data_IF_188966071238
#
_entry.id   IF_188966071238
#
_cell.length_a   1.000
_cell.length_b   1.000
_cell.length_c   1.000
_cell.angle_alpha   90.00
_cell.angle_beta   90.00
_cell.angle_gamma   90.00
#
_symmetry.space_group_name_H-M   'P 1'
#
loop_
_entity.id
_entity.type
_entity.pdbx_description
1 polymer ?
#
# COMPACT_ATOMS: atom_id res chain seq x y z
N UNK A 1 -23.44 15.05 13.32
CA UNK A 1 -24.08 15.23 12.11
C UNK A 1 -25.16 14.10 11.77
N UNK A 2 -26.56 14.46 11.60
CA UNK A 2 -27.37 13.31 11.12
C UNK A 2 -27.35 12.99 9.95
N UNK A 3 -27.22 11.81 9.40
CA UNK A 3 -26.66 10.98 8.59
C UNK A 3 -28.27 11.43 7.20
N UNK A 4 -27.75 11.52 6.00
CA UNK A 4 -28.37 11.66 5.07
C UNK A 4 -29.85 10.67 4.68
N UNK A 5 -30.01 9.56 5.50
CA UNK A 5 -30.65 8.79 4.98
C UNK A 5 -31.29 8.51 6.49
N UNK A 6 -31.04 9.34 7.37
CA UNK A 6 -31.91 9.08 8.79
C UNK A 6 -32.90 9.20 8.24
N UNK A 7 -34.10 8.28 9.02
CA UNK A 7 -35.56 8.29 9.20
C UNK A 7 -35.96 9.63 9.48
N UNK A 8 -35.19 10.30 10.38
CA UNK A 8 -35.72 11.36 11.12
C UNK A 8 -35.13 12.60 11.16
N UNK A 9 -34.58 13.29 10.05
CA UNK A 9 -33.82 14.26 10.14
C UNK A 9 -34.06 15.28 11.56
N UNK A 10 -32.99 16.33 11.86
CA UNK A 10 -33.36 17.61 12.59
C UNK A 10 -34.91 18.31 12.25
N UNK A 11 -34.95 18.68 11.24
CA UNK A 11 -36.71 19.44 10.71
C UNK A 11 -37.48 18.00 10.90
N UNK A 12 -37.45 16.98 10.44
CA UNK A 12 -38.68 15.70 10.67
C UNK A 12 -38.62 15.90 12.76
N UNK A 13 -37.72 15.78 13.34
CA UNK A 13 -37.91 15.49 14.65
C UNK A 13 -38.55 16.83 15.26
N UNK A 14 -38.38 18.25 14.70
CA UNK A 14 -39.24 19.22 15.38
C UNK A 14 -40.56 19.32 14.48
N UNK A 15 -41.01 18.88 13.20
CA UNK A 15 -42.53 18.49 12.97
C UNK A 15 -42.89 17.65 13.70
N UNK A 16 -42.52 16.38 14.20
CA UNK A 16 -43.04 15.14 14.92
C UNK A 16 -43.28 15.69 16.22
N UNK A 17 -42.40 16.06 17.23
CA UNK A 17 -42.40 17.06 18.48
C UNK A 17 -43.65 18.19 18.38
N UNK A 18 -43.74 19.05 17.37
CA UNK A 18 -44.97 19.86 17.31
C UNK A 18 -46.15 19.34 16.99
N UNK A 19 -46.19 18.73 16.38
CA UNK A 19 -47.35 17.55 16.28
C UNK A 19 -48.53 17.39 17.40
N UNK A 20 -46.72 16.71 18.07
CA UNK A 20 -47.41 16.26 19.21
C UNK A 20 -47.60 16.79 20.70
N UNK A 21 -47.11 18.42 20.77
CA UNK A 21 -46.67 19.05 22.04
C UNK A 21 -47.72 20.45 21.39
N UNK A 22 -47.72 21.30 20.28
CA UNK A 22 -48.40 22.04 20.06
C UNK A 22 -49.65 21.62 18.90
N UNK A 23 -50.26 20.72 18.44
CA UNK A 23 -51.17 19.96 17.86
C UNK A 23 -51.72 18.91 18.67
N UNK A 24 -51.10 18.69 19.66
CA UNK A 24 -51.96 17.56 20.58
C UNK A 24 -52.14 16.13 20.25
N UNK A 25 -51.22 15.89 19.15
CA UNK A 25 -51.46 14.35 18.53
C UNK A 25 -51.24 13.77 19.89
N UNK A 26 -51.86 12.36 19.49
CA UNK A 26 -51.19 10.91 20.26
C UNK A 26 -49.78 10.30 19.96
N UNK A 27 -48.67 9.76 20.80
CA UNK A 27 -47.41 9.74 20.06
C UNK A 27 -48.25 8.28 19.38
N UNK A 28 -49.01 7.38 19.16
CA UNK A 28 -49.41 6.87 18.30
C UNK A 28 -49.38 7.21 16.67
N UNK A 29 -50.10 8.50 17.15
CA UNK A 29 -50.85 9.01 15.54
C UNK A 29 -49.20 9.55 14.87
N UNK A 30 -48.58 10.24 15.53
CA UNK A 30 -47.39 10.84 15.55
C UNK A 30 -46.19 9.62 14.61
N UNK A 31 -46.44 8.54 15.44
CA UNK A 31 -45.52 7.69 15.20
C UNK A 31 -45.76 7.08 14.00
N UNK A 32 -46.71 6.63 13.61
CA UNK A 32 -47.61 6.09 12.35
C UNK A 32 -47.28 7.77 10.95
N UNK A 33 -47.50 8.46 11.66
CA UNK A 33 -47.11 9.52 10.42
C UNK A 33 -46.05 9.86 9.82
N UNK A 34 -45.25 9.59 10.89
CA UNK A 34 -43.77 9.74 10.91
C UNK A 34 -42.83 8.65 10.98
N UNK A 35 -43.71 7.55 10.31
CA UNK A 35 -42.98 6.03 10.65
C UNK A 35 -42.13 5.38 11.57
N UNK A 36 -42.14 6.05 12.94
CA UNK A 36 -41.22 6.06 13.25
C UNK A 36 -41.70 5.30 14.77
N UNK A 37 -41.48 4.59 15.74
CA UNK A 37 -42.03 3.88 17.11
C UNK A 37 -42.90 5.13 17.39
N UNK A 38 -43.28 4.66 18.78
CA UNK A 38 -44.01 5.16 19.45
C UNK A 38 -43.16 5.94 20.57
N UNK A 39 -42.16 5.00 21.04
CA UNK A 39 -41.12 5.70 22.11
C UNK A 39 -40.20 6.59 21.28
N UNK A 40 -39.96 6.75 20.05
CA UNK A 40 -39.27 7.85 19.28
C UNK A 40 -39.75 8.97 19.21
N UNK A 41 -41.05 8.92 19.15
CA UNK A 41 -41.78 9.79 18.84
C UNK A 41 -42.45 11.10 20.68
N UNK A 42 -42.35 9.70 21.74
CA UNK A 42 -42.14 10.58 22.52
C UNK A 42 -40.48 10.93 23.30
N UNK A 43 -39.98 10.47 22.78
CA UNK A 43 -38.77 10.84 23.19
C UNK A 43 -38.28 12.22 22.78
N UNK A 44 -38.84 12.53 21.30
CA UNK A 44 -39.09 13.60 20.52
C UNK A 44 -39.44 14.87 21.09
N UNK A 45 -41.10 14.14 21.59
CA UNK A 45 -41.69 15.66 22.22
C UNK A 45 -41.43 16.04 23.60
N UNK A 46 -40.73 15.01 24.40
CA UNK A 46 -40.19 15.17 25.51
C UNK A 46 -39.11 16.07 25.63
N UNK A 47 -37.97 15.71 24.41
CA UNK A 47 -36.64 16.46 24.13
C UNK A 47 -36.96 18.28 24.09
N UNK A 48 -38.42 18.61 23.17
CA UNK A 48 -38.74 19.40 22.37
C UNK A 48 -39.69 20.14 23.62
N UNK A 49 -40.32 19.60 24.60
CA UNK A 49 -40.86 20.08 25.89
C UNK A 49 -39.88 20.69 26.58
N UNK A 50 -39.04 20.23 27.07
CA UNK A 50 -37.27 20.71 28.08
C UNK A 50 -36.58 22.15 27.28
N UNK A 51 -36.15 21.49 25.66
CA UNK A 51 -35.12 22.20 25.11
C UNK A 51 -35.55 23.17 23.73
N UNK A 52 -36.88 22.95 23.36
CA UNK A 52 -37.50 23.66 22.54
C UNK A 52 -36.77 23.03 20.95
N UNK A 53 -36.77 24.37 19.97
CA UNK A 53 -36.58 23.56 18.32
C UNK A 53 -34.94 23.21 19.12
N UNK A 54 -33.82 23.75 19.72
CA UNK A 54 -32.69 23.29 20.14
C UNK A 54 -32.29 22.06 20.12
N UNK A 55 -33.26 21.69 20.72
CA UNK A 55 -33.16 19.84 21.59
C UNK A 55 -32.99 19.12 20.41
N UNK A 56 -33.17 18.96 19.43
CA UNK A 56 -33.83 18.30 17.77
C UNK A 56 -32.97 17.59 17.00
N UNK A 57 -31.32 18.17 17.55
CA UNK A 57 -29.82 17.72 17.09
C UNK A 57 -29.41 15.96 18.13
N UNK A 58 -28.76 15.60 17.71
CA UNK A 58 -28.01 14.22 18.17
C UNK A 58 -27.43 14.83 19.17
N UNK A 59 -27.04 14.03 20.42
CA UNK A 59 -26.37 14.35 21.46
C UNK A 59 -25.50 13.41 21.28
N UNK A 60 -24.43 13.47 21.91
CA UNK A 60 -23.23 12.22 21.54
C UNK A 60 -23.86 11.14 22.40
N UNK A 61 -23.55 9.78 21.80
CA UNK A 61 -23.93 8.60 22.13
C UNK A 61 -22.79 8.02 23.01
N UNK A 62 -21.59 8.74 23.21
CA UNK A 62 -20.43 8.21 24.24
C UNK A 62 -20.86 8.02 25.61
N UNK A 63 -20.62 6.89 26.05
CA UNK A 63 -20.99 6.84 27.19
C UNK A 63 -20.69 7.86 28.41
N UNK A 64 -21.03 7.89 29.54
CA UNK A 64 -20.26 8.84 30.26
C UNK A 64 -19.18 8.32 31.18
N UNK A 65 -19.67 6.90 31.40
CA UNK A 65 -18.48 5.86 32.32
C UNK A 65 -18.37 4.98 31.43
N UNK A 66 -16.62 4.66 31.14
CA UNK A 66 -15.86 3.63 30.72
C UNK A 66 -14.61 3.13 31.85
N UNK A 67 -15.71 1.06 32.21
CA UNK A 67 -15.48 1.24 33.35
C UNK A 67 -13.62 0.37 32.96
N UNK A 68 -13.88 -0.11 31.62
CA UNK A 68 -12.55 -0.42 30.83
C UNK A 68 -11.75 0.69 31.01
N UNK A 69 -11.75 1.48 30.90
CA UNK A 69 -10.45 2.45 30.72
C UNK A 69 -9.24 2.87 31.92
N UNK A 70 -8.52 2.74 31.49
CA UNK A 70 -7.33 2.69 31.84
C UNK A 70 -6.96 4.27 33.03
N UNK A 71 -6.84 3.88 34.06
CA UNK A 71 -6.60 5.34 35.28
C UNK A 71 -6.29 6.25 34.34
N UNK A 72 -6.08 7.40 35.00
CA UNK A 72 -5.49 8.98 34.00
C UNK A 72 -3.89 8.90 34.25
N UNK A 73 -3.64 8.40 35.73
CA UNK A 73 -2.40 8.41 36.35
C UNK A 73 -1.29 7.32 35.20
N UNK A 74 -1.64 6.23 34.72
CA UNK A 74 -1.36 5.34 33.94
C UNK A 74 -1.29 5.79 32.37
N UNK A 75 -2.04 6.21 31.91
CA UNK A 75 -2.23 7.11 30.76
C UNK A 75 -1.21 8.37 30.54
N UNK A 76 -1.20 9.19 31.87
CA UNK A 76 0.07 9.99 31.83
C UNK A 76 1.36 9.18 31.81
N UNK A 77 1.72 8.34 32.32
CA UNK A 77 2.70 7.55 32.46
C UNK A 77 3.04 7.05 31.06
N UNK A 78 2.22 6.51 30.46
CA UNK A 78 2.42 6.03 28.92
C UNK A 78 2.98 7.06 28.06
N UNK A 79 2.28 8.43 28.20
CA UNK A 79 2.30 9.60 27.09
C UNK A 79 3.65 10.20 28.18
N UNK A 80 4.13 10.00 29.05
CA UNK A 80 5.55 10.79 29.72
C UNK A 80 6.78 9.98 29.31
N UNK A 81 6.55 8.75 29.21
CA UNK A 81 7.89 7.53 28.53
C UNK A 81 7.62 7.49 27.21
N UNK A 82 6.64 7.79 26.26
CA UNK A 82 6.64 8.11 24.85
C UNK A 82 7.38 9.76 24.49
N UNK A 83 6.98 10.21 25.19
CA UNK A 83 7.32 11.45 25.04
C UNK A 83 9.30 11.90 25.38
N UNK A 84 9.31 11.12 26.54
CA UNK A 84 10.80 11.21 27.30
C UNK A 84 11.89 10.52 26.35
N UNK A 85 11.23 9.07 26.46
CA UNK A 85 12.28 7.86 26.42
C UNK A 85 12.14 7.42 24.08
N UNK A 86 11.04 8.54 24.03
CA UNK A 86 10.52 8.02 22.61
C UNK A 86 10.67 6.28 22.08
N UNK A 87 10.18 5.89 22.82
CA UNK A 87 9.70 4.32 22.80
C UNK A 87 8.54 4.09 22.26
N UNK A 88 8.72 3.03 21.43
CA UNK A 88 7.38 2.21 20.45
C UNK A 88 6.25 1.76 21.67
N UNK A 89 5.28 1.33 21.32
CA UNK A 89 3.89 1.44 22.28
C UNK A 89 4.43 -0.48 22.63
N UNK A 90 5.04 -1.26 21.95
CA UNK A 90 5.60 -2.27 22.30
C UNK A 90 6.70 -2.47 23.72
N UNK A 91 8.03 -1.86 22.89
CA UNK A 91 8.47 -1.20 24.30
C UNK A 91 7.84 -0.48 26.17
N UNK A 92 6.92 0.37 25.80
CA UNK A 92 5.97 0.99 27.01
C UNK A 92 5.35 -0.29 27.40
N UNK A 93 4.65 -0.82 26.60
CA UNK A 93 3.40 -2.57 27.14
C UNK A 93 4.15 -3.06 28.31
N UNK A 94 5.68 -3.58 27.58
CA UNK A 94 6.43 -4.21 28.05
C UNK A 94 6.95 -4.07 29.47
N UNK A 95 7.25 -2.67 29.71
CA UNK A 95 7.93 -1.57 30.79
C UNK A 95 6.97 -1.89 31.65
N UNK A 96 5.78 -1.17 31.07
CA UNK A 96 4.35 -0.67 31.97
C UNK A 96 3.25 -1.99 32.40
N UNK A 97 3.73 -3.34 31.74
CA UNK A 97 2.87 -4.64 31.99
C UNK A 97 1.72 -3.74 31.83
N UNK A 98 1.48 -3.56 30.47
CA UNK A 98 0.36 -3.59 29.99
C UNK A 98 0.12 -4.62 28.40
N UNK A 99 -0.97 -4.26 28.40
CA UNK A 99 -1.46 -5.39 26.77
C UNK A 99 -0.56 -3.69 25.93
N UNK A 100 -0.18 -4.30 24.78
CA UNK A 100 0.19 -3.42 23.33
C UNK A 100 -0.95 -2.70 22.50
N UNK A 101 -2.15 -3.00 22.76
CA UNK A 101 -3.02 -2.71 22.59
C UNK A 101 -3.94 -1.56 23.09
N UNK A 102 -4.05 -1.80 24.47
CA UNK A 102 -4.18 -0.23 25.44
C UNK A 102 -2.81 0.53 25.41
N UNK A 103 -1.96 0.17 25.89
CA UNK A 103 -0.80 1.47 25.44
C UNK A 103 -1.04 2.33 24.02
N UNK A 104 -1.23 1.07 23.09
CA UNK A 104 -1.57 2.19 21.36
C UNK A 104 -2.95 2.75 21.41
N UNK A 105 -4.06 2.26 22.35
CA UNK A 105 -4.78 3.00 22.23
C UNK A 105 -5.41 4.13 23.08
N UNK A 106 -4.05 4.43 24.25
CA UNK A 106 -3.73 6.22 24.69
C UNK A 106 -2.95 6.66 23.89
N UNK A 107 -2.25 6.37 23.28
CA UNK A 107 -0.76 7.39 22.07
C UNK A 107 -2.55 7.75 21.38
N UNK A 108 -3.30 7.03 20.89
CA UNK A 108 -4.00 7.47 19.41
C UNK A 108 -5.05 8.08 20.37
N UNK A 109 -5.80 7.91 21.38
CA UNK A 109 -6.43 8.82 22.12
C UNK A 109 -5.91 10.21 22.50
N UNK A 110 -4.84 10.35 22.86
CA UNK A 110 -3.88 11.78 23.12
C UNK A 110 -3.33 12.42 21.64
N UNK A 111 -3.66 11.69 20.48
CA UNK A 111 -2.93 11.80 19.47
C UNK A 111 -1.44 12.04 19.27
N UNK A 112 -0.89 11.20 19.91
CA UNK A 112 1.06 11.22 20.06
C UNK A 112 1.10 11.32 19.35
N UNK A 113 2.19 12.03 18.28
CA UNK A 113 2.55 11.33 16.77
C UNK A 113 3.54 10.33 16.57
N UNK A 114 3.48 9.87 15.71
CA UNK A 114 4.65 8.38 15.60
C UNK A 114 6.32 8.68 15.65
N UNK A 115 6.80 8.24 15.86
CA UNK A 115 7.46 7.92 15.94
C UNK A 115 8.92 8.03 14.76
N UNK A 116 8.21 7.42 13.56
CA UNK A 116 8.65 7.98 12.15
C UNK A 116 8.52 8.96 11.90
N UNK A 117 7.79 10.03 12.71
CA UNK A 117 7.40 11.34 12.16
C UNK A 117 8.40 12.63 13.29
N UNK A 118 8.65 11.65 13.83
CA UNK A 118 9.81 12.84 15.35
C UNK A 118 11.45 12.67 15.23
N UNK A 119 12.22 13.73 14.78
CA UNK A 119 13.20 13.68 15.63
C UNK A 119 14.38 12.74 16.47
N UNK A 120 14.92 11.82 16.24
CA UNK A 120 15.06 11.04 17.21
C UNK A 120 16.06 11.66 18.58
N UNK A 121 16.99 12.73 18.20
CA UNK A 121 17.45 13.42 19.29
C UNK A 121 16.75 14.45 19.89
N UNK A 122 16.17 15.29 19.18
CA UNK A 122 15.23 17.00 19.54
C UNK A 122 13.57 16.08 19.68
N UNK A 123 13.30 15.47 19.24
CA UNK A 123 11.72 14.69 19.53
C UNK A 123 11.05 16.36 18.93
N UNK A 124 11.59 16.71 17.75
CA UNK A 124 10.69 17.72 17.17
C UNK A 124 9.93 16.96 15.79
N UNK A 125 8.69 17.24 15.56
CA UNK A 125 7.95 16.89 14.29
C UNK A 125 9.00 17.10 13.46
N UNK A 126 9.56 15.65 11.86
CA UNK A 126 9.92 15.77 10.73
C UNK A 126 9.21 15.91 9.86
N UNK A 127 8.96 17.10 9.32
CA UNK A 127 8.28 16.85 7.86
C UNK A 127 8.84 16.21 7.08
N UNK A 128 9.25 14.89 6.67
CA UNK A 128 9.61 14.58 5.93
C UNK A 128 8.50 15.03 4.49
N UNK A 129 9.38 15.40 3.54
CA UNK A 129 8.55 15.83 2.06
C UNK A 129 7.75 14.68 1.52
N UNK A 130 6.66 14.57 1.10
CA UNK A 130 5.94 13.47 0.67
C UNK A 130 6.44 13.50 -0.81
N UNK A 131 7.34 11.69 -0.70
CA UNK A 131 8.22 11.61 -2.31
C UNK A 131 7.18 12.02 -3.07
N UNK A 132 7.45 12.57 -4.05
CA UNK A 132 6.46 13.04 -5.55
C UNK A 132 6.74 11.94 -6.21
N UNK A 133 5.68 11.72 -6.34
CA UNK A 133 5.54 10.64 -7.24
C UNK A 133 5.66 10.64 -8.63
N UNK A 134 6.48 10.53 -9.09
CA UNK A 134 6.60 10.84 -10.79
C UNK A 134 6.09 9.63 -11.29
N UNK A 135 5.65 9.68 -13.15
CA UNK A 135 4.97 9.11 -13.82
C UNK A 135 5.13 9.52 -15.20
N UNK A 136 5.68 9.07 -15.91
CA UNK A 136 6.02 9.40 -17.37
C UNK A 136 4.20 9.20 -18.10
N UNK A 137 4.39 10.74 -19.29
CA UNK A 137 2.95 10.64 -19.39
C UNK A 137 2.74 9.26 -20.89
N UNK A 138 3.63 8.96 -21.43
CA UNK A 138 3.61 8.01 -22.05
C UNK A 138 4.47 6.48 -22.02
N UNK A 139 4.14 5.54 -22.57
CA UNK A 139 4.67 4.17 -22.44
C UNK A 139 6.08 4.31 -23.31
N UNK A 140 7.10 3.66 -23.24
CA UNK A 140 8.76 3.84 -23.52
C UNK A 140 9.20 5.18 -22.62
N UNK A 141 8.53 6.40 -22.77
CA UNK A 141 9.32 7.56 -21.81
C UNK A 141 10.08 6.92 -21.22
N UNK A 142 9.93 6.37 -20.10
CA UNK A 142 11.37 5.90 -19.44
C UNK A 142 10.99 4.10 -18.48
N UNK A 143 11.97 3.05 -19.32
CA UNK A 143 12.15 2.53 -18.80
C UNK A 143 12.86 2.03 -17.95
N UNK A 144 12.20 1.21 -16.48
CA UNK A 144 13.43 0.77 -15.63
C UNK A 144 14.26 -0.28 -15.85
N UNK A 145 15.57 -0.58 -16.02
CA UNK A 145 16.11 -2.33 -15.33
C UNK A 145 16.74 -2.38 -14.03
N UNK A 146 16.49 -3.57 -13.64
CA UNK A 146 17.29 -3.91 -12.36
C UNK A 146 17.52 -5.58 -12.70
N UNK A 147 18.33 -5.94 -11.70
CA UNK A 147 18.45 -7.60 -11.10
C UNK A 147 18.50 -7.75 -10.22
N UNK A 148 17.30 -8.81 -9.70
CA UNK A 148 17.28 -9.29 -8.57
C UNK A 148 17.86 -10.64 -8.52
N UNK A 149 18.97 -10.37 -7.46
CA UNK A 149 19.46 -11.83 -6.84
C UNK A 149 18.35 -12.86 -5.84
N UNK A 150 17.79 -13.78 -5.99
CA UNK A 150 17.61 -14.86 -5.38
C UNK A 150 18.50 -16.09 -5.62
N UNK A 151 18.39 -16.56 -4.01
CA UNK A 151 19.17 -17.84 -3.57
C UNK A 151 18.23 -18.89 -4.37
N UNK A 152 19.03 -19.67 -5.06
CA UNK A 152 18.27 -20.99 -5.50
C UNK A 152 17.93 -21.66 -4.86
N UNK A 153 16.73 -22.33 -4.43
CA UNK A 153 16.36 -23.54 -4.06
C UNK A 153 16.87 -24.87 -4.62
N UNK A 154 17.80 -25.49 -3.25
CA UNK A 154 18.19 -27.04 -3.26
C UNK A 154 17.07 -27.75 -3.61
N UNK A 155 17.27 -29.43 -4.35
CA UNK A 155 16.68 -30.47 -4.76
C UNK A 155 16.09 -31.03 -2.92
N UNK A 156 15.24 -31.42 -2.69
CA UNK A 156 14.05 -31.15 -2.01
C UNK A 156 13.68 -30.54 -1.03
N UNK A 157 14.30 -29.42 -1.25
CA UNK A 157 13.53 -27.65 -0.66
C UNK A 157 14.70 -27.26 0.15
N UNK A 158 14.57 -26.06 0.39
CA UNK A 158 15.26 -24.98 1.04
C UNK A 158 14.88 -25.23 2.89
N UNK A 159 15.14 -24.02 3.35
CA UNK A 159 14.79 -23.64 5.10
C UNK A 159 13.51 -23.13 5.22
N UNK A 160 12.37 -23.37 4.31
CA UNK A 160 10.97 -23.43 4.26
C UNK A 160 10.39 -24.39 4.49
N UNK A 161 10.48 -25.41 3.81
CA UNK A 161 9.97 -26.71 3.84
C UNK A 161 10.82 -27.66 5.08
N UNK A 162 12.02 -27.43 4.93
CA UNK A 162 12.96 -28.53 5.90
C UNK A 162 13.41 -28.12 7.05
N UNK A 163 12.97 -26.78 7.50
CA UNK A 163 13.12 -25.93 8.94
C UNK A 163 14.80 -25.07 8.91
N UNK A 164 15.30 -24.70 9.16
CA UNK A 164 16.47 -23.36 9.24
C UNK A 164 17.21 -24.56 9.18
N UNK A 165 17.65 -25.46 10.31
CA UNK A 165 18.58 -26.49 10.54
C UNK A 165 19.50 -27.05 9.29
N UNK A 166 17.93 -27.94 8.57
CA UNK A 166 18.49 -28.81 7.95
C UNK A 166 18.38 -28.23 6.73
N UNK A 167 17.66 -27.30 6.13
CA UNK A 167 17.77 -26.22 5.20
C UNK A 167 19.06 -25.14 4.53
N UNK A 168 19.92 -25.16 5.66
CA UNK A 168 20.98 -24.41 5.64
C UNK A 168 22.10 -25.90 5.52
N UNK A 169 21.98 -26.80 5.44
CA UNK A 169 22.57 -28.10 5.67
C UNK A 169 22.95 -28.11 3.57
N UNK A 170 21.40 -28.05 3.39
CA UNK A 170 21.07 -28.48 1.90
C UNK A 170 21.74 -27.12 0.71
N UNK A 171 21.62 -26.48 1.47
CA UNK A 171 22.12 -24.81 0.87
C UNK A 171 23.39 -24.65 0.69
N UNK A 172 24.14 -25.30 0.70
CA UNK A 172 25.90 -25.49 0.50
C UNK A 172 26.13 -25.53 -0.92
N UNK A 173 26.81 -24.73 -1.93
CA UNK A 173 27.12 -24.72 -2.87
C UNK A 173 25.64 -24.70 -4.10
N UNK A 174 24.83 -24.13 -3.24
CA UNK A 174 23.27 -24.01 -4.65
C UNK A 174 23.87 -22.75 -5.12
N UNK A 175 24.17 -21.64 -5.11
CA UNK A 175 24.77 -20.10 -5.58
C UNK A 175 23.21 -19.13 -5.57
N UNK A 176 22.93 -18.50 -6.69
CA UNK A 176 21.45 -17.75 -6.75
C UNK A 176 21.44 -17.58 -8.51
N UNK A 177 19.80 -17.75 -8.35
CA UNK A 177 19.19 -17.17 -9.60
C UNK A 177 19.44 -15.41 -10.01
N UNK A 178 19.14 -15.22 -11.30
CA UNK A 178 19.26 -13.83 -11.62
C UNK A 178 18.57 -13.45 -12.48
N UNK A 179 17.60 -12.77 -11.84
CA UNK A 179 16.43 -12.45 -12.31
C UNK A 179 16.09 -10.97 -12.80
N UNK A 180 16.97 -10.73 -14.16
CA UNK A 180 16.58 -9.76 -14.45
C UNK A 180 15.05 -9.13 -14.96
N UNK A 181 14.64 -7.96 -15.21
CA UNK A 181 13.87 -7.30 -15.42
C UNK A 181 13.88 -6.10 -16.14
N UNK A 182 12.46 -5.80 -17.10
CA UNK A 182 12.59 -4.34 -17.65
C UNK A 182 11.00 -3.82 -17.64
N UNK A 183 10.65 -2.95 -16.37
CA UNK A 183 9.01 -2.27 -16.22
C UNK A 183 9.11 -0.81 -16.97
N UNK A 184 8.19 -0.91 -17.86
CA UNK A 184 7.67 0.15 -18.12
C UNK A 184 7.35 1.55 -16.89
N UNK A 185 7.85 2.35 -16.71
CA UNK A 185 7.30 3.72 -16.34
C UNK A 185 5.94 4.04 -16.36
N UNK A 186 5.18 3.84 -17.68
CA UNK A 186 4.12 4.38 -17.75
C UNK A 186 2.62 3.30 -17.31
N UNK A 187 3.11 2.46 -18.10
CA UNK A 187 2.10 0.84 -18.36
C UNK A 187 2.40 0.06 -17.05
N UNK A 188 3.68 -0.20 -16.62
CA UNK A 188 4.13 -1.21 -15.62
C UNK A 188 4.21 -2.63 -16.37
N UNK A 189 3.77 -2.18 -17.70
CA UNK A 189 3.95 -3.66 -18.48
C UNK A 189 5.74 -4.55 -18.59
N UNK A 190 5.95 -5.15 -18.06
CA UNK A 190 7.73 -6.21 -17.35
C UNK A 190 7.34 -6.86 -18.47
N UNK A 191 8.60 -6.96 -18.96
CA UNK A 191 9.58 -8.03 -18.96
C UNK A 191 10.44 -8.61 -18.09
N UNK A 192 10.67 -9.84 -18.43
CA UNK A 192 11.66 -10.64 -17.41
C UNK A 192 12.13 -12.48 -17.48
N UNK A 193 13.38 -12.27 -17.38
CA UNK A 193 14.48 -13.69 -17.61
C UNK A 193 15.36 -13.86 -16.06
N UNK A 194 14.87 -15.06 -16.26
CA UNK A 194 16.11 -15.88 -15.25
C UNK A 194 17.24 -16.13 -15.72
N UNK A 195 17.93 -16.00 -15.41
CA UNK A 195 19.38 -15.70 -16.38
C UNK A 195 20.62 -16.22 -15.36
N UNK A 196 21.77 -17.21 -16.25
CA UNK A 196 22.86 -17.71 -14.93
C UNK A 196 23.95 -16.24 -14.22
N UNK A 197 23.98 -15.23 -14.59
CA UNK A 197 24.61 -14.31 -14.61
C UNK A 197 24.11 -12.58 -14.39
N UNK A 198 24.81 -11.88 -13.94
CA UNK A 198 24.66 -10.73 -14.16
C UNK A 198 25.75 -9.77 -14.89
N UNK A 199 26.62 -10.41 -15.93
CA UNK A 199 27.15 -9.95 -16.28
C UNK A 199 27.19 -9.05 -17.55
N UNK A 200 28.47 -8.53 -17.59
CA UNK A 200 27.78 -7.02 -19.27
C UNK A 200 27.10 -7.39 -20.16
N UNK A 201 27.71 -9.23 -20.80
CA UNK A 201 27.34 -9.38 -21.95
C UNK A 201 26.22 -9.84 -21.70
N UNK A 202 25.55 -10.48 -20.77
CA UNK A 202 24.03 -11.07 -20.40
C UNK A 202 23.23 -10.04 -19.75
N UNK A 203 23.77 -8.92 -19.16
CA UNK A 203 22.77 -7.55 -19.60
C UNK A 203 22.73 -6.92 -20.51
N UNK A 204 23.03 -6.65 -21.41
CA UNK A 204 23.64 -6.45 -23.06
C UNK A 204 22.44 -7.12 -23.58
N UNK A 205 22.27 -8.69 -24.04
CA UNK A 205 21.71 -9.48 -24.79
C UNK A 205 20.52 -9.55 -24.09
N UNK A 206 19.94 -9.33 -22.22
CA UNK A 206 18.41 -8.95 -21.97
C UNK A 206 18.35 -8.05 -22.56
N UNK A 207 18.96 -6.78 -21.98
CA UNK A 207 18.00 -5.33 -23.19
C UNK A 207 18.03 -5.48 -24.53
N UNK A 208 18.80 -5.92 -25.38
CA UNK A 208 18.07 -6.37 -26.88
C UNK A 208 16.52 -7.27 -26.81
N UNK A 209 16.57 -8.25 -26.03
CA UNK A 209 15.53 -9.08 -26.00
C UNK A 209 14.30 -8.31 -25.35
N UNK A 210 14.58 -7.74 -24.14
CA UNK A 210 13.33 -6.69 -24.07
C UNK A 210 12.82 -5.23 -24.66
N UNK A 211 14.21 -5.04 -25.12
CA UNK A 211 13.29 -3.72 -26.38
C UNK A 211 12.77 -4.55 -27.29
N UNK A 212 13.04 -5.57 -27.85
CA UNK A 212 12.09 -6.52 -29.01
C UNK A 212 10.83 -6.50 -28.14
N UNK A 213 10.60 -7.27 -27.32
CA UNK A 213 9.02 -7.34 -26.69
C UNK A 213 8.42 -5.78 -26.58
N UNK A 214 9.57 -5.27 -25.94
CA UNK A 214 8.40 -3.66 -25.84
C UNK A 214 8.10 -3.37 -27.48
N UNK A 215 8.65 -3.45 -28.22
CA UNK A 215 8.54 -2.63 -29.87
C UNK A 215 7.51 -3.84 -30.69
N UNK A 216 7.25 -5.23 -30.28
CA UNK A 216 6.04 -5.88 -30.13
C UNK A 216 4.81 -5.16 -29.44
N UNK A 217 4.63 -4.67 -28.82
CA UNK A 217 3.67 -4.18 -28.03
C UNK A 217 3.65 -2.47 -28.22
N UNK A 218 3.99 -2.05 -29.56
CA UNK A 218 3.98 -1.22 -30.30
C UNK A 218 4.47 0.30 -29.18
N UNK A 219 5.55 -0.08 -28.10
CA UNK A 219 5.84 0.62 -27.45
C UNK A 219 7.44 1.23 -27.69
N UNK A 220 8.01 2.26 -28.53
CA UNK A 220 9.13 2.93 -28.96
C UNK A 220 9.84 3.42 -27.28
N UNK A 221 11.21 2.58 -27.00
CA UNK A 221 11.62 3.31 -25.72
C UNK A 221 12.52 4.31 -26.12
N UNK A 222 12.62 5.19 -25.39
CA UNK A 222 13.03 7.02 -25.37
C UNK A 222 14.39 6.86 -24.25
N UNK A 223 14.30 6.01 -23.20
CA UNK A 223 15.18 6.02 -21.98
C UNK A 223 14.81 4.90 -21.45
N UNK A 224 16.09 4.55 -20.73
CA UNK A 224 16.63 3.23 -19.85
C UNK A 224 17.00 3.87 -18.36
N UNK A 225 16.46 3.43 -17.27
CA UNK A 225 17.31 3.83 -16.08
C UNK A 225 17.23 2.32 -15.49
N UNK A 226 19.10 2.93 -14.98
CA UNK A 226 19.93 1.79 -14.06
C UNK A 226 20.39 2.35 -12.84
N UNK A 227 20.51 1.41 -11.97
CA UNK A 227 21.20 1.59 -10.91
C UNK A 227 22.71 1.58 -11.07
N UNK A 228 23.65 1.81 -10.34
CA UNK A 228 24.79 1.46 -10.92
C UNK A 228 25.77 0.40 -10.60
N UNK A 229 24.75 -0.71 -11.35
CA UNK A 229 25.30 -1.69 -11.25
C UNK A 229 26.65 -1.87 -12.33
N UNK A 230 27.75 -2.58 -12.10
CA UNK A 230 29.21 -2.71 -13.13
C UNK A 230 28.69 -3.13 -14.01
N UNK A 231 27.66 -4.18 -14.82
CA UNK A 231 26.98 -4.55 -15.81
C UNK A 231 26.21 -3.37 -16.22
N UNK A 232 25.75 -2.53 -16.17
CA UNK A 232 25.42 -1.47 -16.96
C UNK A 232 26.25 -0.45 -16.96
N UNK A 233 27.18 0.35 -16.57
CA UNK A 233 28.65 0.92 -16.54
C UNK A 233 28.76 0.28 -17.88
N UNK A 234 29.37 -0.77 -17.95
CA UNK A 234 30.35 -1.40 -19.47
C UNK A 234 30.02 -0.56 -20.86
N UNK A 235 31.02 -0.86 -21.11
CA UNK A 235 30.47 0.19 -22.83
C UNK A 235 29.71 -1.09 -23.78
N UNK A 236 29.70 -2.15 -23.36
CA UNK A 236 28.99 -3.29 -24.23
C UNK A 236 27.81 -2.97 -23.91
N UNK A 237 26.93 -2.69 -22.50
CA UNK A 237 26.01 -2.45 -22.18
C UNK A 237 25.31 -1.06 -22.76
N UNK A 238 25.93 0.24 -22.96
CA UNK A 238 26.03 1.34 -24.02
C UNK A 238 25.70 1.03 -25.09
N UNK A 239 26.68 -0.15 -25.87
CA UNK A 239 26.66 -0.23 -27.45
C UNK A 239 25.18 -0.38 -27.54
N UNK A 240 24.70 -1.64 -26.62
CA UNK A 240 23.51 -2.37 -26.89
C UNK A 240 22.53 -1.25 -26.70
N UNK A 241 22.01 -0.32 -26.39
CA UNK A 241 21.33 0.63 -26.37
C UNK A 241 20.97 1.47 -27.28
N UNK A 242 22.40 1.43 -28.35
CA UNK A 242 21.97 2.42 -29.67
C UNK A 242 22.27 3.93 -28.95
N UNK A 243 22.44 4.78 -30.44
CA UNK A 243 22.50 6.49 -29.83
C UNK A 243 20.92 6.86 -29.73
N UNK A 244 20.02 6.36 -30.43
CA UNK A 244 18.66 6.62 -29.97
C UNK A 244 18.20 6.50 -28.47
N UNK A 245 18.59 5.91 -27.67
CA UNK A 245 18.31 5.34 -26.48
C UNK A 245 19.07 5.72 -25.01
N UNK A 246 18.26 7.25 -24.47
CA UNK A 246 19.60 7.70 -23.41
C UNK A 246 19.31 6.75 -22.51
N UNK A 247 20.72 6.17 -21.83
CA UNK A 247 20.60 5.63 -20.56
C UNK A 247 20.71 6.99 -19.37
N UNK A 248 20.35 6.89 -17.99
CA UNK A 248 20.21 7.25 -17.05
C UNK A 248 20.44 6.10 -16.22
N UNK A 249 21.19 6.82 -15.14
CA UNK A 249 21.52 5.88 -14.04
C UNK A 249 20.66 6.54 -12.62
N UNK A 250 20.64 5.77 -11.42
CA UNK A 250 20.52 6.72 -10.68
C UNK A 250 21.74 7.40 -9.90
N UNK A 251 21.27 8.80 -8.97
CA UNK A 251 22.20 9.37 -8.50
C UNK A 251 22.97 8.49 -7.12
N UNK A 252 23.82 8.75 -6.88
CA UNK A 252 24.44 7.92 -5.47
C UNK A 252 23.06 8.60 -4.10
N UNK A 253 23.24 7.61 -3.23
CA UNK A 253 22.20 7.85 -2.36
C UNK A 253 20.87 8.47 -2.38
N UNK A 254 20.21 7.70 -3.40
CA UNK A 254 19.17 7.71 -4.08
C UNK A 254 18.53 7.11 -5.03
N UNK A 255 18.26 5.88 -4.11
CA UNK A 255 17.62 4.51 -4.68
C UNK A 255 16.14 4.54 -5.46
N UNK A 256 15.57 5.72 -4.61
CA UNK A 256 13.93 6.14 -4.75
C UNK A 256 13.78 6.33 -6.15
N UNK A 257 14.33 6.86 -7.10
CA UNK A 257 14.18 6.76 -7.97
C UNK A 257 13.93 5.27 -9.18
N UNK A 258 14.31 4.64 -8.81
CA UNK A 258 14.68 3.22 -9.23
C UNK A 258 13.53 2.38 -8.87
N UNK A 259 12.18 3.48 -7.99
CA UNK A 259 11.24 2.70 -7.05
C UNK A 259 10.05 1.99 -8.23
N UNK A 260 9.92 2.09 -9.63
CA UNK A 260 8.84 1.14 -10.09
C UNK A 260 9.45 -0.17 -10.21
N UNK A 261 10.73 -0.56 -10.35
CA UNK A 261 11.58 -1.70 -10.61
C UNK A 261 11.43 -2.27 -9.23
N UNK A 262 12.09 -1.57 -8.09
CA UNK A 262 12.08 -2.18 -6.81
C UNK A 262 10.32 -2.78 -6.30
N UNK A 263 9.45 -1.76 -6.50
CA UNK A 263 8.01 -2.39 -6.35
C UNK A 263 8.17 -3.24 -6.89
N UNK A 264 8.12 -3.60 -8.34
CA UNK A 264 8.11 -4.84 -9.36
C UNK A 264 8.65 -6.28 -8.31
N UNK A 265 9.91 -5.62 -8.27
CA UNK A 265 10.75 -6.88 -7.19
C UNK A 265 10.10 -7.62 -5.65
N UNK A 266 9.73 -6.44 -4.85
CA UNK A 266 8.37 -6.73 -3.61
C UNK A 266 7.14 -7.53 -4.38
N UNK A 267 6.79 -7.18 -5.32
CA UNK A 267 6.02 -8.37 -6.14
C UNK A 267 6.08 -9.38 -6.24
N UNK A 268 7.13 -9.63 -7.19
CA UNK A 268 7.61 -10.63 -7.74
C UNK A 268 8.11 -12.07 -5.94
N UNK A 269 8.73 -11.12 -5.50
CA UNK A 269 9.03 -11.92 -4.15
C UNK A 269 7.83 -12.27 -3.34
N UNK A 270 6.85 -11.50 -2.74
CA UNK A 270 5.59 -11.86 -2.45
C UNK A 270 4.91 -12.84 -3.28
N UNK A 271 4.42 -12.59 -4.42
CA UNK A 271 3.24 -13.69 -5.17
C UNK A 271 3.71 -14.52 -6.03
N UNK A 272 5.49 -14.61 -6.10
CA UNK A 272 6.00 -15.76 -6.73
C UNK A 272 6.74 -16.33 -6.22
N UNK A 273 8.32 -15.61 -5.97
CA UNK A 273 9.82 -16.33 -5.47
C UNK A 273 9.18 -16.86 -3.82
N UNK A 274 8.20 -16.51 -3.23
CA UNK A 274 8.48 -16.84 -1.89
C UNK A 274 6.50 -17.10 -1.49
N UNK A 275 5.71 -16.99 -2.75
CA UNK A 275 4.81 -17.20 -2.23
C UNK A 275 4.20 -18.73 -2.14
N UNK A 276 5.16 -19.68 -2.04
CA UNK A 276 4.77 -21.22 -1.85
C UNK A 276 5.88 -21.79 -1.87
N UNK A 277 6.03 -22.90 -0.84
CA UNK A 277 6.86 -23.76 -1.16
C UNK A 277 7.60 -24.54 -2.12
N UNK A 278 8.30 -24.41 -2.53
CA UNK A 278 9.01 -25.03 -3.64
C UNK A 278 10.20 -26.12 -3.34
N UNK A 279 9.90 -27.48 -3.87
CA UNK A 279 10.70 -28.63 -4.08
C UNK A 279 11.99 -28.43 -4.45
N UNK A 280 12.48 -27.41 -5.76
CA UNK A 280 13.57 -27.09 -6.12
C UNK A 280 13.58 -25.72 -7.11
N UNK A 281 14.96 -25.40 -7.54
CA UNK A 281 14.82 -24.33 -8.37
C UNK A 281 14.09 -24.54 -9.81
N UNK A 282 14.25 -25.53 -10.20
CA UNK A 282 13.82 -26.17 -11.47
C UNK A 282 11.88 -26.14 -11.16
N UNK A 283 11.44 -26.22 -10.22
CA UNK A 283 10.16 -26.40 -9.86
C UNK A 283 9.66 -24.76 -9.77
N UNK A 284 10.46 -23.63 -9.15
CA UNK A 284 10.33 -22.68 -9.15
C UNK A 284 10.21 -21.75 -10.24
N UNK A 285 11.55 -22.31 -11.40
CA UNK A 285 11.43 -21.78 -12.13
C UNK A 285 10.48 -21.82 -13.44
N UNK A 286 9.77 -22.70 -13.37
CA UNK A 286 8.81 -23.88 -14.19
C UNK A 286 7.35 -22.61 -14.36
N UNK A 287 7.24 -22.02 -12.90
CA UNK A 287 5.82 -21.34 -12.49
C UNK A 287 6.48 -19.92 -13.34
N UNK A 288 7.39 -19.29 -13.66
CA UNK A 288 7.83 -18.09 -13.66
C UNK A 288 7.11 -17.53 -14.94
N UNK A 289 6.95 -17.73 -16.24
CA UNK A 289 6.26 -17.36 -17.30
C UNK A 289 4.89 -17.04 -16.79
N UNK A 290 4.23 -17.99 -16.35
CA UNK A 290 2.44 -17.92 -16.04
C UNK A 290 2.79 -16.93 -14.75
N UNK A 291 3.43 -16.86 -14.14
CA UNK A 291 3.59 -15.44 -12.96
C UNK A 291 3.68 -14.39 -13.60
N UNK A 292 4.34 -13.92 -14.64
CA UNK A 292 4.75 -13.18 -15.48
C UNK A 292 3.76 -12.48 -16.61
N UNK A 293 3.08 -13.17 -16.99
CA UNK A 293 1.77 -13.48 -18.17
C UNK A 293 0.63 -13.22 -17.21
N UNK A 294 0.14 -13.42 -15.53
CA UNK A 294 -0.37 -13.16 -14.64
C UNK A 294 -0.27 -11.75 -14.19
N UNK A 295 1.07 -11.57 -14.08
CA UNK A 295 1.40 -10.29 -13.66
C UNK A 295 0.97 -9.11 -14.62
N UNK A 296 1.28 -9.41 -16.19
CA UNK A 296 1.12 -8.19 -17.38
C UNK A 296 -0.60 -8.41 -17.56
N UNK A 297 -1.16 -9.43 -17.73
CA UNK A 297 -2.55 -8.93 -18.23
C UNK A 297 -3.35 -9.27 -17.46
N UNK A 298 -3.62 -9.96 -16.05
CA UNK A 298 -4.61 -10.25 -15.22
C UNK A 298 -4.46 -9.36 -13.49
N UNK A 299 -3.34 -9.04 -13.41
CA UNK A 299 -2.82 -8.66 -11.36
C UNK A 299 -3.29 -7.05 -12.17
N UNK A 300 -4.82 -6.33 -11.18
CA UNK A 300 -4.97 -4.89 -11.03
C UNK A 300 -3.82 -4.27 -10.60
N UNK A 301 -3.29 -3.67 -10.63
CA UNK A 301 -2.15 -2.56 -10.03
C UNK A 301 -3.08 -1.55 -9.54
N UNK A 302 -2.98 -0.94 -8.14
CA UNK A 302 -3.22 0.47 -7.80
C UNK A 302 -2.91 1.50 -8.15
N UNK A 303 -1.69 1.46 -8.43
CA UNK A 303 -0.48 2.37 -9.09
C UNK A 303 -1.39 2.99 -10.74
N UNK A 304 -1.85 2.13 -11.23
CA UNK A 304 -2.59 2.60 -12.60
C UNK A 304 -3.72 2.50 -12.57
N UNK A 305 -4.51 2.58 -11.12
CA UNK A 305 -5.91 2.99 -11.44
C UNK A 305 -6.87 1.24 -11.19
N UNK A 306 -5.97 0.51 -10.42
CA UNK A 306 -6.92 -0.96 -10.87
C UNK A 306 -6.80 -1.75 -11.77
N UNK A 307 -6.10 -0.97 -13.36
CA UNK A 307 -5.75 -1.95 -14.38
C UNK A 307 -4.83 -2.46 -14.53
N UNK A 308 -4.61 -3.51 -15.50
CA UNK A 308 -3.63 -4.50 -15.92
C UNK A 308 -2.78 -3.51 -16.63
N UNK A 309 -1.02 -3.94 -16.65
CA UNK A 309 -0.35 -3.43 -18.11
C UNK A 309 -0.82 -3.36 -19.06
N UNK A 310 -1.13 -4.62 -19.41
CA UNK A 310 -1.34 -4.74 -20.72
C UNK A 310 -3.54 -3.54 -20.87
N UNK A 311 -3.95 -3.46 -20.02
CA UNK A 311 -5.27 -2.82 -19.64
C UNK A 311 -4.57 -1.03 -20.51
N UNK A 312 -3.35 -0.52 -19.31
CA UNK A 312 -3.12 0.86 -19.36
C UNK A 312 -2.60 1.41 -20.58
N UNK A 313 -1.71 0.06 -21.26
CA UNK A 313 -1.37 0.44 -22.80
C UNK A 313 -2.24 0.52 -23.74
N UNK A 314 -3.42 0.12 -23.69
CA UNK A 314 -3.91 -0.10 -24.49
C UNK A 314 -5.22 1.25 -24.74
N UNK A 315 -5.47 1.48 -23.44
CA UNK A 315 -5.97 2.97 -23.06
C UNK A 315 -5.18 3.89 -23.82
N UNK A 316 -3.80 3.77 -23.37
CA UNK A 316 -2.97 4.91 -23.93
C UNK A 316 -3.12 5.02 -25.85
N UNK A 317 -2.90 3.74 -26.20
CA UNK A 317 -3.12 3.24 -28.04
C UNK A 317 -4.16 3.71 -28.58
N UNK A 318 -5.41 3.52 -27.90
CA UNK A 318 -6.72 4.00 -28.51
C UNK A 318 -6.94 5.66 -28.91
N UNK A 319 -6.73 5.61 -30.23
CA UNK A 319 -7.19 7.26 -30.42
C UNK A 319 -8.44 7.97 -29.84
N UNK A 320 -7.51 9.04 -29.59
CA UNK A 320 -8.66 10.23 -28.63
C UNK A 320 -9.60 10.28 -29.26
N UNK A 321 -10.65 9.86 -29.45
CA UNK A 321 -12.15 10.33 -30.06
C UNK A 321 -12.37 11.93 -29.44
N UNK A 322 -11.59 13.00 -30.59
CA UNK A 322 -12.62 14.29 -30.23
C UNK A 322 -13.90 14.29 -30.44
N UNK A 323 -14.38 14.23 -29.13
CA UNK A 323 -16.04 14.91 -28.69
C UNK A 323 -16.20 16.20 -28.82
#
# INVERSE_FOLDING_TARGET
>A
MSHANASLTPRGRLRLARCVVDDRWTYARAAERFQCSTATAKKWADRYRVGGPEAMVDRSSRPHRSPGRLPQRRERRIIKIRFTRRWGPHRIAAHLRLARSTVEAVLRRYRMPLLRDLDQASGLPVRRPQPRRYEHPAPGDLVHLDVKKLGRIPDGGGHRKLGRHAGRRNRSGVGYAFVHHAVDDHSRLAYSEILTDERKDTAAGFWLRANGFFVDHGITVKRVLTDNGNCYRSKVFADSLGEEIAHKRTRPYRPQTNGKVERFNRTLASEWAYAQTYLSEVQRAATYQDWLHYYNHHRPHTGIGGKTPIERLRVHNLPVKNT
#
